data_IF_007043940868
#
_entry.id   IF_007043940868
#
_cell.length_a   1.000
_cell.length_b   1.000
_cell.length_c   1.000
_cell.angle_alpha   90.00
_cell.angle_beta   90.00
_cell.angle_gamma   90.00
#
_symmetry.space_group_name_H-M   'P 1'
#
loop_
_entity.id
_entity.type
_entity.pdbx_description
1 polymer ?
#
# COMPACT_ATOMS: atom_id res chain seq x y z
N UNK A 1 12.24 -15.11 -6.67
CA UNK A 1 12.76 -13.87 -6.90
C UNK A 1 13.54 -13.53 -5.96
N UNK A 2 14.32 -12.43 -5.62
CA UNK A 2 15.49 -12.12 -5.34
C UNK A 2 14.78 -10.87 -4.39
N UNK A 3 15.97 -10.51 -3.41
CA UNK A 3 15.61 -9.24 -2.75
C UNK A 3 14.95 -8.02 -2.86
N UNK A 4 16.07 -7.62 -4.10
CA UNK A 4 15.79 -6.70 -5.02
C UNK A 4 14.88 -6.50 -6.00
N UNK A 5 14.27 -7.52 -6.46
CA UNK A 5 13.15 -7.72 -7.39
C UNK A 5 11.94 -7.57 -6.70
N UNK A 6 11.52 -7.83 -5.04
CA UNK A 6 10.72 -7.83 -4.69
C UNK A 6 10.31 -6.62 -3.99
N UNK A 7 11.44 -5.73 -3.32
CA UNK A 7 11.60 -4.24 -2.64
C UNK A 7 11.08 -3.62 -4.10
N UNK A 8 11.87 -3.50 -5.65
CA UNK A 8 11.56 -3.08 -6.64
C UNK A 8 9.80 -3.29 -6.93
N UNK A 9 9.28 -4.29 -6.51
CA UNK A 9 7.54 -4.45 -6.69
C UNK A 9 6.79 -3.46 -5.88
N UNK A 10 7.27 -3.60 -4.92
CA UNK A 10 6.62 -3.27 -4.05
C UNK A 10 6.76 -1.60 -4.05
N UNK A 11 7.86 -1.21 -4.73
CA UNK A 11 7.76 0.17 -4.71
C UNK A 11 7.42 1.00 -6.15
N UNK A 12 7.03 0.01 -6.75
CA UNK A 12 6.61 -0.01 -7.96
C UNK A 12 4.80 0.21 -8.05
N UNK A 13 3.86 -0.71 -7.14
CA UNK A 13 2.67 -0.70 -6.28
C UNK A 13 2.30 0.79 -5.85
N UNK A 14 3.34 1.13 -4.73
CA UNK A 14 3.02 2.15 -4.10
C UNK A 14 3.68 3.32 -5.12
N UNK A 15 4.24 3.54 -6.02
CA UNK A 15 4.39 4.39 -6.91
C UNK A 15 3.24 4.52 -7.60
N UNK A 16 2.12 3.79 -8.08
CA UNK A 16 0.80 3.70 -8.88
C UNK A 16 0.00 4.14 -7.91
N UNK A 17 -0.21 3.80 -6.43
CA UNK A 17 -1.19 4.18 -5.84
C UNK A 17 -0.83 5.52 -5.54
N UNK A 18 0.33 6.29 -5.20
CA UNK A 18 0.59 7.68 -5.60
C UNK A 18 0.14 8.22 -6.36
N UNK A 19 0.48 7.65 -7.41
CA UNK A 19 -0.19 8.78 -8.82
C UNK A 19 -1.38 8.80 -8.67
N UNK A 20 -2.31 7.83 -8.52
CA UNK A 20 -3.78 7.51 -8.71
C UNK A 20 -4.47 8.22 -7.68
N UNK A 21 -3.99 8.51 -6.57
CA UNK A 21 -4.14 9.24 -5.70
C UNK A 21 -4.73 10.92 -5.67
N UNK A 22 -4.08 11.51 -6.89
CA UNK A 22 -3.84 12.91 -7.50
C UNK A 22 -5.10 13.02 -8.59
N UNK A 23 -5.23 11.55 -8.82
CA UNK A 23 -6.65 11.44 -9.67
C UNK A 23 -8.27 11.77 -9.09
N UNK A 24 -8.44 11.71 -8.20
CA UNK A 24 -9.77 12.27 -7.14
C UNK A 24 -9.73 13.53 -7.07
N UNK A 25 -11.10 13.73 -7.45
CA UNK A 25 -11.33 14.55 -7.36
C UNK A 25 -11.08 15.62 -5.94
N UNK A 26 -11.23 16.53 -5.65
CA UNK A 26 -11.48 17.36 -3.81
C UNK A 26 -12.79 17.41 -3.04
N UNK A 27 -13.64 17.40 -3.92
CA UNK A 27 -14.63 17.10 -3.20
C UNK A 27 -15.65 15.72 -3.83
N UNK A 28 -14.93 14.61 -4.06
CA UNK A 28 -15.39 13.40 -4.24
C UNK A 28 -14.25 12.29 -3.28
N UNK A 29 -13.67 13.06 -2.45
CA UNK A 29 -12.76 12.43 -1.23
C UNK A 29 -12.97 11.47 -0.53
N UNK A 30 -14.63 11.77 0.02
CA UNK A 30 -15.59 11.08 0.57
C UNK A 30 -16.53 9.89 0.39
N UNK A 31 -15.95 9.91 -1.00
CA UNK A 31 -16.67 9.06 -1.87
C UNK A 31 -16.61 7.69 -1.45
N UNK A 32 -17.94 7.01 -1.17
CA UNK A 32 -18.28 5.32 -1.11
C UNK A 32 -19.11 4.53 -2.19
N UNK A 33 -18.33 3.78 -2.74
CA UNK A 33 -19.25 3.17 -3.23
C UNK A 33 -20.57 2.72 -3.12
N UNK A 34 -20.29 2.43 -1.75
CA UNK A 34 -21.63 1.32 -0.93
C UNK A 34 -21.10 1.42 0.44
N UNK A 35 -22.40 1.73 1.30
CA UNK A 35 -22.47 1.46 2.62
C UNK A 35 -21.86 0.31 3.35
N UNK A 36 -20.85 0.82 4.29
CA UNK A 36 -19.73 -0.59 4.58
C UNK A 36 -18.76 -0.86 4.09
N UNK A 37 -18.35 0.01 2.84
CA UNK A 37 -16.82 -0.06 1.70
C UNK A 37 -16.56 1.29 2.37
N UNK A 38 -15.03 0.79 2.38
CA UNK A 38 -13.75 2.24 2.59
C UNK A 38 -14.44 3.17 1.73
N UNK A 39 -14.14 4.73 2.16
CA UNK A 39 -14.34 5.45 1.08
C UNK A 39 -12.96 5.76 0.43
N UNK A 40 -12.99 6.69 -0.60
CA UNK A 40 -11.53 7.10 -1.12
C UNK A 40 -10.59 7.54 -0.10
N UNK A 41 -10.95 8.20 0.96
CA UNK A 41 -9.75 8.82 2.02
C UNK A 41 -9.59 7.51 2.73
N UNK A 42 -10.62 6.66 3.04
CA UNK A 42 -9.97 5.91 4.11
C UNK A 42 -9.04 4.50 3.00
N UNK A 43 -9.59 4.44 1.76
CA UNK A 43 -8.22 3.73 1.47
C UNK A 43 -7.18 4.06 1.03
N UNK A 44 -6.91 5.17 0.93
CA UNK A 44 -5.85 6.34 0.82
C UNK A 44 -4.86 6.07 2.43
N UNK A 45 -5.65 6.11 3.48
CA UNK A 45 -5.36 6.03 4.63
C UNK A 45 -5.11 4.65 4.81
N UNK A 46 -5.60 3.58 4.45
CA UNK A 46 -5.07 1.78 4.63
C UNK A 46 -3.96 1.48 3.81
N UNK A 47 -4.17 2.57 2.26
CA UNK A 47 -2.87 2.00 2.01
C UNK A 47 -1.49 2.93 2.44
N UNK A 48 -1.35 3.89 3.08
CA UNK A 48 -0.63 4.09 3.64
C UNK A 48 0.42 3.34 4.39
N UNK A 49 -0.28 2.18 5.11
CA UNK A 49 0.23 0.85 5.32
C UNK A 49 0.69 -0.49 4.99
N UNK A 50 0.08 -0.66 3.77
CA UNK A 50 -0.06 -1.63 3.09
C UNK A 50 1.60 -2.31 2.67
N UNK A 51 2.35 -1.14 2.04
CA UNK A 51 3.82 -1.83 1.60
C UNK A 51 4.52 -1.83 3.02
N UNK A 52 4.28 -1.35 4.23
CA UNK A 52 5.63 -1.18 5.06
C UNK A 52 4.99 -2.11 6.42
N UNK A 53 3.60 -2.07 6.79
CA UNK A 53 3.20 -2.26 7.84
C UNK A 53 3.45 -3.72 8.51
N UNK A 54 3.55 -4.97 7.64
CA UNK A 54 3.81 -6.13 8.24
C UNK A 54 5.05 -6.26 8.38
N UNK A 55 6.25 -5.70 7.35
CA UNK A 55 7.15 -5.91 7.79
C UNK A 55 8.09 -5.30 9.09
N UNK A 56 7.58 -3.85 9.23
CA UNK A 56 7.34 -3.31 10.70
C UNK A 56 7.10 -3.98 11.73
N UNK A 57 5.98 -4.90 11.66
CA UNK A 57 5.25 -6.13 12.88
C UNK A 57 6.60 -6.60 12.82
N UNK A 58 7.10 -7.51 11.82
CA UNK A 58 7.98 -8.62 12.04
C UNK A 58 9.19 -8.08 11.94
N UNK A 59 9.91 -7.18 12.18
CA UNK A 59 11.07 -6.59 12.80
C UNK A 59 10.85 -5.46 14.06
N UNK A 60 9.91 -5.20 14.38
CA UNK A 60 9.69 -4.30 15.86
C UNK A 60 10.36 -5.14 16.90
N UNK A 61 10.84 -3.80 17.79
CA UNK A 61 11.91 -4.28 18.79
C UNK A 61 10.99 -4.64 19.73
N UNK A 62 9.58 -4.31 20.02
CA UNK A 62 9.03 -4.23 21.06
C UNK A 62 8.29 -5.83 21.17
N UNK A 63 7.30 -5.98 21.87
CA UNK A 63 6.54 -7.32 22.31
C UNK A 63 5.17 -6.89 22.25
N UNK A 64 4.90 -5.95 21.74
CA UNK A 64 3.02 -5.81 21.20
C UNK A 64 2.57 -7.11 20.23
N UNK A 65 1.24 -7.23 20.31
CA UNK A 65 0.56 -7.95 19.50
C UNK A 65 -0.07 -7.58 18.11
N UNK A 66 -0.36 -8.43 17.18
CA UNK A 66 -0.68 -7.81 15.86
C UNK A 66 -1.78 -6.50 15.84
N UNK A 67 -2.84 -7.05 17.21
CA UNK A 67 -3.67 -6.32 17.29
C UNK A 67 -3.54 -4.76 17.85
N UNK A 68 -2.19 -4.92 18.68
CA UNK A 68 -1.94 -3.35 19.47
C UNK A 68 -1.26 -2.81 18.57
N UNK A 69 0.04 -3.48 17.78
CA UNK A 69 0.85 -2.91 16.62
C UNK A 69 0.25 -2.10 15.94
N UNK A 70 -0.73 -2.80 14.90
CA UNK A 70 -1.59 -2.16 13.91
C UNK A 70 -2.66 -1.15 14.49
N UNK A 71 -3.53 -1.17 15.63
CA UNK A 71 -3.38 0.17 16.47
C UNK A 71 -3.16 0.92 16.32
N UNK A 72 -2.09 1.00 16.44
CA UNK A 72 -1.23 2.79 16.62
C UNK A 72 -0.97 2.44 15.24
N UNK A 73 -0.63 2.28 14.54
CA UNK A 73 -0.42 2.12 13.01
C UNK A 73 -1.56 3.14 11.88
N UNK A 74 -2.79 2.64 12.70
CA UNK A 74 -4.43 2.93 12.29
C UNK A 74 -4.36 4.02 12.94
N UNK A 75 -4.37 4.79 14.13
CA UNK A 75 -4.52 5.68 14.31
C UNK A 75 -3.16 6.53 13.68
N UNK A 76 -1.73 6.42 13.30
CA UNK A 76 -1.12 7.19 12.38
C UNK A 76 -1.85 7.61 11.00
N UNK A 77 -2.32 6.82 10.66
CA UNK A 77 -2.81 6.82 9.05
C UNK A 77 -4.34 7.15 9.25
N UNK A 78 -4.82 7.37 9.83
CA UNK A 78 -6.22 8.52 10.07
C UNK A 78 -6.11 9.79 10.48
N UNK A 79 -4.80 10.27 10.52
CA UNK A 79 -4.34 11.66 10.29
C UNK A 79 -3.98 12.00 8.98
N UNK A 80 -3.42 11.40 8.18
CA UNK A 80 -3.41 11.17 6.51
C UNK A 80 -4.60 11.99 5.94
N UNK A 81 -4.43 12.99 5.21
CA UNK A 81 -5.71 13.26 4.34
C UNK A 81 -5.44 13.27 3.05
N UNK A 82 -6.13 14.03 1.73
CA UNK A 82 -6.19 13.90 0.68
C UNK A 82 -4.92 14.51 0.31
N UNK A 83 -4.99 16.07 0.98
CA UNK A 83 -3.77 16.90 1.22
C UNK A 83 -1.87 16.09 1.02
N UNK A 84 -1.93 15.34 2.29
CA UNK A 84 -0.45 15.03 2.79
C UNK A 84 -0.48 13.62 2.12
N UNK A 85 -1.36 12.92 1.39
CA UNK A 85 -1.32 11.51 1.08
C UNK A 85 0.17 11.31 0.11
N UNK A 86 0.25 12.35 -0.71
CA UNK A 86 1.34 12.40 -1.07
C UNK A 86 2.91 11.64 -0.84
N UNK A 87 3.15 12.66 0.23
CA UNK A 87 4.08 13.04 1.04
C UNK A 87 4.01 11.69 1.86
N UNK A 88 3.29 11.71 2.56
CA UNK A 88 2.89 10.19 3.39
C UNK A 88 3.28 9.33 2.41
N UNK A 89 2.85 8.70 1.16
CA UNK A 89 3.35 7.51 0.46
C UNK A 89 4.87 8.35 0.07
N UNK A 90 5.48 9.13 -0.13
CA UNK A 90 7.03 9.18 -0.13
C UNK A 90 7.90 8.58 0.53
N UNK A 91 7.51 9.39 1.76
CA UNK A 91 8.29 9.05 2.94
C UNK A 91 7.72 6.93 3.36
N UNK A 92 6.44 6.52 2.98
CA UNK A 92 7.12 5.21 3.39
C UNK A 92 7.47 4.35 2.08
N UNK A 93 7.50 5.06 1.11
CA UNK A 93 8.97 4.78 -0.10
C UNK A 93 10.05 4.75 0.47
N UNK A 94 10.47 5.61 0.73
CA UNK A 94 11.86 5.65 1.93
C UNK A 94 12.02 4.24 2.80
N UNK A 95 10.97 4.27 3.57
CA UNK A 95 10.97 3.55 5.07
C UNK A 95 10.92 2.07 4.50
N UNK A 96 9.85 1.97 3.34
CA UNK A 96 10.50 0.73 2.89
C UNK A 96 11.86 -0.21 2.32
N UNK A 97 12.58 0.86 2.00
CA UNK A 97 13.93 0.38 1.53
C UNK A 97 14.88 0.35 2.84
N UNK A 98 14.73 1.31 3.71
CA UNK A 98 15.31 0.96 5.24
C UNK A 98 15.01 0.02 6.13
N UNK A 99 13.68 -0.66 5.63
CA UNK A 99 13.76 -1.88 6.15
C UNK A 99 14.10 -2.88 5.15
N UNK A 100 14.01 -3.15 4.30
CA UNK A 100 14.70 -3.71 3.39
C UNK A 100 16.22 -4.05 3.38
N UNK A 101 16.82 -3.10 4.20
CA UNK A 101 18.56 -3.05 4.01
C UNK A 101 18.65 -3.45 5.28
N UNK A 102 17.90 -4.16 6.07
CA UNK A 102 17.73 -5.36 7.11
C UNK A 102 17.70 -6.58 6.83
N UNK A 103 16.75 -6.53 6.33
CA UNK A 103 16.64 -7.89 5.02
C UNK A 103 17.72 -8.64 4.44
N UNK A 104 18.32 -9.64 4.54
CA UNK A 104 19.23 -10.46 3.95
C UNK A 104 18.00 -11.46 3.21
N UNK A 105 18.64 -12.05 1.93
CA UNK A 105 18.33 -13.21 0.92
C UNK A 105 18.36 -14.11 2.25
N UNK A 106 19.39 -14.45 2.86
CA UNK A 106 18.73 -15.98 4.00
C UNK A 106 17.52 -15.45 4.58
N UNK A 107 17.07 -14.39 4.89
CA UNK A 107 15.52 -14.23 6.17
C UNK A 107 14.51 -13.87 5.15
N UNK A 108 15.10 -13.94 3.71
CA UNK A 108 13.62 -14.04 2.86
C UNK A 108 13.56 -15.58 2.42
N UNK A 109 14.11 -16.71 2.66
CA UNK A 109 14.18 -17.73 2.14
C UNK A 109 14.03 -18.74 3.60
N UNK A 110 14.15 -18.41 4.76
CA UNK A 110 14.75 -19.19 6.08
C UNK A 110 13.66 -18.27 6.83
N UNK A 111 13.53 -17.45 7.40
CA UNK A 111 13.00 -16.66 8.38
C UNK A 111 11.47 -17.27 8.63
N UNK A 112 10.89 -17.67 9.21
CA UNK A 112 9.42 -18.05 9.74
C UNK A 112 8.96 -16.73 10.17
N UNK A 113 7.56 -16.30 9.54
CA UNK A 113 6.97 -15.50 10.15
C UNK A 113 5.77 -15.92 10.50
N UNK A 114 4.97 -15.28 11.64
CA UNK A 114 3.46 -15.22 11.60
C UNK A 114 2.65 -14.33 10.79
N UNK A 115 1.58 -14.48 10.30
CA UNK A 115 0.71 -13.82 9.35
C UNK A 115 -0.24 -13.41 10.57
N UNK A 116 -1.00 -12.21 9.99
CA UNK A 116 -1.78 -11.57 11.10
C UNK A 116 -3.25 -12.28 11.38
N UNK A 117 -3.58 -13.30 10.97
CA UNK A 117 -4.31 -14.63 11.25
C UNK A 117 -4.04 -15.29 11.78
N UNK A 118 -3.00 -15.65 11.84
CA UNK A 118 -2.32 -17.01 12.77
C UNK A 118 -1.23 -17.82 12.30
N UNK A 119 -1.18 -18.13 10.29
CA UNK A 119 -0.53 -18.67 10.02
C UNK A 119 0.91 -18.58 9.94
N UNK A 120 1.55 -19.05 9.25
CA UNK A 120 3.32 -18.85 9.35
C UNK A 120 3.31 -18.97 8.26
N UNK A 121 4.64 -18.53 7.46
CA UNK A 121 5.03 -18.35 6.22
C UNK A 121 6.96 -17.83 6.30
N UNK A 122 7.39 -18.53 5.06
CA UNK A 122 8.59 -17.79 4.92
C UNK A 122 8.76 -16.48 4.74
N UNK A 123 9.14 -15.34 5.01
CA UNK A 123 9.38 -13.88 4.80
C UNK A 123 9.15 -13.38 3.72
N UNK A 124 9.92 -14.65 2.81
CA UNK A 124 9.42 -13.69 1.49
C UNK A 124 8.18 -14.04 0.69
N UNK A 125 7.52 -14.95 1.37
CA UNK A 125 6.03 -15.48 0.76
C UNK A 125 5.35 -14.73 1.98
N UNK A 126 5.47 -14.26 2.60
CA UNK A 126 4.41 -13.15 4.00
C UNK A 126 4.91 -12.14 2.86
N UNK A 127 5.85 -11.67 2.86
CA UNK A 127 5.79 -9.66 2.00
C UNK A 127 5.05 -9.82 0.83
N UNK A 128 5.68 -10.64 -0.10
CA UNK A 128 3.85 -11.33 -0.80
C UNK A 128 2.64 -11.31 -0.90
N UNK A 129 2.40 -11.92 -0.13
CA UNK A 129 1.20 -12.57 0.57
C UNK A 129 0.19 -10.28 0.95
N UNK A 130 0.90 -10.20 1.99
CA UNK A 130 0.49 -8.69 2.88
C UNK A 130 0.89 -7.45 1.63
N UNK A 131 2.33 -7.61 1.44
CA UNK A 131 2.47 -5.88 0.98
C UNK A 131 1.85 -5.90 -0.82
N UNK A 132 2.81 -6.86 -1.11
CA UNK A 132 2.40 -6.46 -2.69
C UNK A 132 0.72 -6.56 -2.90
N UNK A 133 0.05 -7.60 -2.40
CA UNK A 133 -1.04 -8.23 -2.66
C UNK A 133 -2.62 -7.39 -1.97
N UNK A 134 -1.78 -6.99 -0.70
CA UNK A 134 -2.67 -5.87 -0.61
C UNK A 134 -2.88 -4.53 -1.09
N UNK A 135 -1.56 -4.17 -1.53
CA UNK A 135 -1.58 -3.04 -2.30
C UNK A 135 -2.16 -2.77 -3.74
N UNK A 136 -2.13 -4.38 -4.38
CA UNK A 136 -2.43 -4.75 -5.54
C UNK A 136 -4.11 -4.25 -5.45
N UNK A 137 -4.94 -5.32 -4.85
CA UNK A 137 -6.14 -5.22 -4.13
C UNK A 137 -6.64 -4.36 -4.26
N UNK A 138 -6.50 -3.51 -3.07
CA UNK A 138 -6.81 -2.17 -2.54
C UNK A 138 -6.33 -1.01 -3.55
N UNK A 139 -5.65 -1.24 -4.56
CA UNK A 139 -5.14 -0.01 -5.35
C UNK A 139 -6.27 -0.12 -6.80
N UNK A 140 -7.12 -1.27 -6.96
CA UNK A 140 -7.87 -1.62 -7.14
C UNK A 140 -9.18 -1.17 -7.17
N UNK A 141 -9.68 -1.45 -5.48
CA UNK A 141 -10.67 -0.67 -5.48
C UNK A 141 -10.87 0.90 -5.51
N UNK A 142 -9.20 1.88 -5.09
CA UNK A 142 -8.78 3.07 -5.36
C UNK A 142 -9.53 3.21 -6.89
N UNK A 143 -8.23 2.35 -8.34
CA UNK A 143 -9.01 2.97 -9.28
C UNK A 143 -10.66 3.04 -9.73
N UNK A 144 -11.55 1.67 -8.86
CA UNK A 144 -12.80 1.73 -8.96
C UNK A 144 -13.38 3.25 -8.55
N UNK A 145 -13.37 3.34 -7.46
CA UNK A 145 -13.89 4.52 -7.00
C UNK A 145 -13.88 5.72 -7.46
N UNK A 146 -12.81 5.61 -8.49
CA UNK A 146 -12.39 6.84 -8.94
C UNK A 146 -12.86 7.18 -10.00
N UNK A 147 -13.16 5.87 -10.94
CA UNK A 147 -14.33 6.07 -12.17
C UNK A 147 -15.21 6.12 -12.09
N UNK A 148 -15.67 5.91 -10.50
CA UNK A 148 -17.36 6.00 -10.46
C UNK A 148 -17.60 7.35 -10.32
N UNK A 149 -16.44 8.52 -9.40
CA UNK A 149 -16.69 9.31 -8.48
C UNK A 149 -16.14 10.67 -9.48
N UNK A 150 -15.46 10.38 -11.03
CA UNK A 150 -14.83 12.04 -11.65
C UNK A 150 -15.25 11.25 -13.03
N UNK A 151 -14.78 12.49 -13.94
CA UNK A 151 -15.20 11.92 -15.22
C UNK A 151 -13.63 11.62 -15.41
N UNK A 152 -12.77 11.58 -14.69
CA UNK A 152 -11.33 10.87 -15.22
C UNK A 152 -11.15 9.96 -16.55
N UNK A 153 -11.00 9.79 -17.72
CA UNK A 153 -10.85 8.93 -18.88
C UNK A 153 -9.55 8.10 -18.38
N UNK A 154 -10.09 6.84 -17.36
CA UNK A 154 -8.69 5.92 -17.09
C UNK A 154 -8.75 4.21 -17.73
N UNK A 155 -8.34 4.31 -18.04
CA UNK A 155 -8.06 2.51 -18.02
C UNK A 155 -7.33 1.44 -17.61
N UNK A 156 -7.32 0.63 -18.87
CA UNK A 156 -6.54 -0.36 -18.11
C UNK A 156 -4.54 -0.17 -17.70
N UNK A 157 -4.09 0.85 -18.72
CA UNK A 157 -2.75 0.90 -18.53
C UNK A 157 -2.47 2.02 -16.82
N UNK A 158 -3.98 2.44 -16.74
CA UNK A 158 -3.51 3.73 -15.51
C UNK A 158 -3.28 2.59 -13.99
N UNK A 159 -3.80 1.32 -14.19
CA UNK A 159 -3.40 0.09 -12.73
C UNK A 159 -1.85 -0.26 -12.63
N UNK A 160 -1.24 0.32 -14.11
CA UNK A 160 0.47 -0.62 -14.32
C UNK A 160 1.49 0.14 -14.20
N UNK A 161 1.11 1.63 -14.28
CA UNK A 161 1.72 2.94 -14.99
C UNK A 161 2.24 3.49 -14.08
N UNK A 162 3.47 3.90 -13.48
CA UNK A 162 3.87 4.53 -12.60
C UNK A 162 4.05 6.68 -12.48
N UNK A 163 3.78 6.40 -14.03
CA UNK A 163 4.19 8.20 -14.50
C UNK A 163 2.75 8.51 -15.19
N UNK A 164 2.69 9.52 -16.05
CA UNK A 164 1.72 10.15 -16.92
C UNK A 164 2.04 9.44 -17.95
N UNK A 165 1.69 9.45 -19.19
CA UNK A 165 1.84 9.13 -20.33
C UNK A 165 1.16 10.54 -21.07
N UNK A 166 1.92 11.19 -21.85
CA UNK A 166 1.08 12.50 -22.85
C UNK A 166 0.73 11.67 -24.04
N UNK A 167 -0.20 11.87 -24.43
CA UNK A 167 -0.89 11.74 -25.63
C UNK A 167 -1.43 10.24 -25.67
N UNK A 168 -1.75 9.47 -24.63
CA UNK A 168 -2.66 8.08 -24.47
C UNK A 168 -4.17 8.74 -23.84
N UNK A 169 -4.65 9.90 -24.90
CA UNK A 169 -6.42 9.98 -24.29
C UNK A 169 -6.73 9.31 -25.20
N UNK A 170 -7.30 8.18 -25.12
CA UNK A 170 -8.50 7.39 -26.23
C UNK A 170 -9.34 7.30 -25.99
#
# INVERSE_FOLDING_TARGET
MNKESLLNNIIKEMKIVRRLSTKIPADQINFRPKEGMRSSLELLQYLCSCGTGTIRYWYRNDTSDFRTFFGGLREHTQTVTHHTFVSEMDAQIVLVKELFDKITEDDLLNKEVDYPWGEKAMLGEAIVATCIKWLTAYKMQLFINIKMSSDEKMGTPDLWRTTEIEGLAN
#
